data_IF_656424688544
#
_entry.id   IF_656424688544
#
_cell.length_a   1.000
_cell.length_b   1.000
_cell.length_c   1.000
_cell.angle_alpha   90.00
_cell.angle_beta   90.00
_cell.angle_gamma   90.00
#
_symmetry.space_group_name_H-M   'P 1'
#
loop_
_entity.id
_entity.type
_entity.pdbx_description
1 polymer ?
#
# COMPACT_ATOMS: atom_id res chain seq x y z
N UNK A 1 25.85 9.94 32.98
CA UNK A 1 26.17 9.88 31.15
C UNK A 1 25.02 10.61 31.05
N UNK A 2 24.95 11.33 30.44
CA UNK A 2 24.11 12.31 29.01
C UNK A 2 23.65 11.59 27.52
N UNK A 3 22.63 10.76 27.86
CA UNK A 3 22.37 9.47 26.34
C UNK A 3 22.69 10.89 24.99
N UNK A 4 24.13 10.78 24.34
CA UNK A 4 24.32 11.35 23.33
C UNK A 4 22.97 11.47 22.69
N UNK A 5 21.69 12.46 22.62
CA UNK A 5 20.32 11.93 21.56
C UNK A 5 20.90 11.97 20.22
N UNK A 6 20.75 11.31 19.81
CA UNK A 6 20.99 10.82 18.32
C UNK A 6 20.46 11.96 17.13
N UNK A 7 21.21 12.82 15.88
CA UNK A 7 20.63 14.22 15.55
C UNK A 7 19.47 13.48 14.81
N UNK A 8 18.92 14.38 14.99
CA UNK A 8 17.05 14.46 14.56
C UNK A 8 17.45 14.31 12.58
N UNK A 9 16.55 12.91 11.91
CA UNK A 9 16.59 13.07 10.66
C UNK A 9 16.09 14.47 9.96
N UNK A 10 16.63 14.80 8.85
CA UNK A 10 15.80 15.81 8.74
C UNK A 10 15.17 15.13 6.96
N UNK A 11 13.95 15.73 7.39
CA UNK A 11 12.92 15.05 6.41
C UNK A 11 12.57 16.22 5.19
N UNK A 12 12.38 15.88 3.95
CA UNK A 12 11.68 16.72 3.29
C UNK A 12 10.31 16.15 1.86
N UNK A 13 9.46 17.18 1.70
CA UNK A 13 8.55 16.51 0.95
C UNK A 13 8.47 16.89 -0.65
N UNK A 14 8.49 16.44 -1.94
CA UNK A 14 8.17 16.47 -2.56
C UNK A 14 6.69 16.40 -3.68
N UNK A 15 6.04 17.57 -3.47
CA UNK A 15 4.45 18.05 -3.67
C UNK A 15 3.76 17.70 -2.99
N UNK A 16 3.07 19.63 -2.83
CA UNK A 16 2.26 20.26 -1.93
C UNK A 16 1.10 19.61 -2.43
N UNK A 17 0.61 19.05 -3.13
CA UNK A 17 -0.60 18.14 -2.82
C UNK A 17 -1.28 17.63 -2.01
N UNK A 18 -3.13 16.88 -2.31
CA UNK A 18 -3.28 16.78 -0.89
C UNK A 18 -2.26 15.34 0.00
N UNK A 19 -2.03 14.14 -1.02
CA UNK A 19 -1.07 13.49 -0.20
C UNK A 19 0.60 14.13 0.35
N UNK A 20 0.63 15.13 -0.17
CA UNK A 20 1.64 15.64 -0.13
C UNK A 20 1.63 16.60 1.44
N UNK A 21 0.37 17.05 1.63
CA UNK A 21 -0.03 17.81 3.11
C UNK A 21 0.15 16.46 3.97
N UNK A 22 -0.48 15.65 3.48
CA UNK A 22 -0.52 14.48 4.72
C UNK A 22 1.00 13.62 5.19
N UNK A 23 1.85 13.98 4.19
CA UNK A 23 3.18 13.62 4.74
C UNK A 23 3.47 14.40 5.30
N UNK A 24 3.31 15.68 5.45
CA UNK A 24 4.05 16.92 5.92
C UNK A 24 3.42 16.17 7.82
N UNK A 25 1.99 16.40 7.32
CA UNK A 25 1.64 16.56 8.82
C UNK A 25 1.93 15.45 9.30
N UNK A 26 1.96 14.47 9.04
CA UNK A 26 2.50 12.99 9.73
C UNK A 26 4.30 13.04 9.96
N UNK A 27 4.80 14.05 9.45
CA UNK A 27 6.83 14.34 9.56
C UNK A 27 6.48 14.94 11.08
N UNK A 28 5.51 15.84 10.77
CA UNK A 28 5.27 16.84 12.26
C UNK A 28 5.14 16.18 13.28
N UNK A 29 4.32 15.16 13.29
CA UNK A 29 3.76 14.05 14.99
C UNK A 29 5.42 13.40 15.06
N UNK A 30 6.46 13.51 14.40
CA UNK A 30 7.80 12.62 14.69
C UNK A 30 8.94 13.46 15.73
N UNK A 31 8.88 13.26 16.68
CA UNK A 31 9.97 14.52 17.65
C UNK A 31 10.87 14.33 17.25
N UNK A 32 11.25 13.39 16.31
CA UNK A 32 12.73 12.84 16.38
C UNK A 32 13.29 12.83 14.38
N UNK A 33 12.31 13.92 14.05
CA UNK A 33 12.76 14.19 12.46
C UNK A 33 12.25 15.69 12.16
N UNK A 34 13.50 16.70 11.71
CA UNK A 34 13.11 17.74 11.39
C UNK A 34 12.74 18.18 9.69
N UNK A 35 11.59 18.31 9.77
CA UNK A 35 10.69 18.70 8.51
C UNK A 35 11.63 20.09 8.14
N UNK A 36 12.49 19.86 6.94
CA UNK A 36 13.43 20.74 6.46
C UNK A 36 12.97 21.84 5.32
N UNK A 37 12.17 21.33 4.36
CA UNK A 37 11.07 22.38 3.68
C UNK A 37 10.43 21.49 2.83
N UNK A 38 9.71 21.85 1.82
CA UNK A 38 8.51 21.69 0.61
C UNK A 38 9.02 22.11 -0.37
N UNK A 39 8.89 20.79 -1.63
CA UNK A 39 9.18 21.19 -3.01
C UNK A 39 7.52 21.43 -3.68
N UNK A 40 7.31 22.08 -4.33
CA UNK A 40 6.46 22.34 -5.60
C UNK A 40 6.58 22.87 -6.67
N UNK A 41 5.94 22.51 -7.78
CA UNK A 41 6.26 23.39 -9.55
C UNK A 41 5.42 24.43 -9.20
N UNK A 42 4.48 24.58 -8.43
CA UNK A 42 3.71 25.64 -8.44
C UNK A 42 4.41 26.68 -6.76
N UNK A 43 5.54 27.04 -6.97
CA UNK A 43 6.17 28.30 -6.22
C UNK A 43 5.22 28.76 -5.26
N UNK A 44 4.10 29.39 -5.50
CA UNK A 44 3.31 30.38 -4.60
C UNK A 44 2.47 29.05 -3.57
N UNK A 45 1.85 27.85 -3.94
CA UNK A 45 1.59 27.17 -3.69
C UNK A 45 2.61 26.42 -2.42
N UNK A 46 3.56 26.39 -3.23
CA UNK A 46 4.84 25.56 -2.10
C UNK A 46 4.75 26.43 -0.88
N UNK A 47 5.02 27.58 -1.00
CA UNK A 47 5.44 29.10 0.33
C UNK A 47 4.23 28.81 0.66
N UNK A 48 2.84 29.09 0.29
CA UNK A 48 1.88 28.74 1.16
C UNK A 48 1.93 27.70 2.12
N UNK A 49 1.59 26.71 1.73
CA UNK A 49 1.88 25.26 2.32
C UNK A 49 2.97 25.06 3.58
N UNK A 50 4.23 25.87 2.85
CA UNK A 50 5.58 26.17 3.66
C UNK A 50 5.40 27.13 5.04
N UNK A 51 4.45 28.07 4.62
CA UNK A 51 4.76 29.15 5.94
C UNK A 51 3.48 28.44 7.00
N UNK A 52 2.69 28.19 6.70
CA UNK A 52 1.23 27.51 7.17
C UNK A 52 2.03 26.23 7.85
N UNK A 53 2.97 25.39 7.73
CA UNK A 53 3.93 24.38 8.12
C UNK A 53 5.19 25.40 9.34
N UNK A 54 5.61 26.45 8.91
CA UNK A 54 7.17 27.02 9.45
C UNK A 54 8.41 26.35 9.11
N UNK A 55 8.05 25.69 7.68
CA UNK A 55 9.08 25.15 7.16
C UNK A 55 9.11 25.70 5.60
N UNK A 56 10.88 25.71 5.33
CA UNK A 56 11.40 26.35 4.04
C UNK A 56 10.80 25.85 2.42
N UNK A 57 10.29 26.56 1.74
CA UNK A 57 9.82 26.02 0.72
C UNK A 57 10.99 26.16 -0.56
N UNK A 58 11.37 25.36 -1.41
CA UNK A 58 12.51 25.05 -2.04
C UNK A 58 11.45 24.95 -3.58
N UNK A 59 12.49 25.65 -4.91
CA UNK A 59 11.91 25.80 -6.01
C UNK A 59 12.51 24.37 -7.19
N UNK A 60 13.37 24.01 -6.34
CA UNK A 60 13.52 22.45 -7.13
C UNK A 60 13.75 21.42 -5.80
N UNK A 61 13.68 20.46 -6.34
CA UNK A 61 14.10 19.02 -5.49
C UNK A 61 15.37 18.52 -5.32
N UNK A 62 15.90 18.77 -6.61
CA UNK A 62 17.51 18.55 -6.43
C UNK A 62 18.12 19.77 -5.60
N UNK A 63 17.84 20.83 -5.14
CA UNK A 63 17.88 21.73 -3.87
C UNK A 63 17.84 21.26 -2.78
N UNK A 64 16.32 20.67 -2.42
CA UNK A 64 16.08 19.91 -1.23
C UNK A 64 16.80 18.73 -0.93
N UNK A 65 17.32 18.17 -1.97
CA UNK A 65 18.12 16.35 -1.70
C UNK A 65 19.20 16.88 -1.06
N UNK A 66 20.17 17.92 -1.19
CA UNK A 66 21.34 18.27 -0.46
C UNK A 66 20.97 18.76 0.85
N UNK A 67 19.72 18.89 1.36
CA UNK A 67 19.85 19.75 2.81
C UNK A 67 19.20 18.49 4.06
N UNK A 68 18.55 17.27 3.13
CA UNK A 68 17.54 16.26 3.63
C UNK A 68 18.29 15.02 3.54
N UNK A 69 17.79 14.12 4.62
CA UNK A 69 18.54 12.66 4.60
C UNK A 69 17.53 11.96 3.83
N UNK A 70 16.32 12.30 4.46
CA UNK A 70 15.11 11.53 3.36
C UNK A 70 13.99 12.41 3.09
N UNK A 71 13.50 12.15 1.92
CA UNK A 71 12.71 12.77 0.85
C UNK A 71 11.17 11.85 0.81
N UNK A 72 10.14 12.12 1.09
CA UNK A 72 8.66 11.14 0.14
C UNK A 72 8.64 12.34 -1.14
N UNK A 73 8.13 11.41 -2.17
CA UNK A 73 7.62 11.83 -3.36
C UNK A 73 5.77 11.60 -3.62
N UNK A 74 5.34 12.80 -3.59
CA UNK A 74 3.77 12.87 -3.83
C UNK A 74 3.93 13.63 -4.65
N UNK A 75 3.97 13.44 -6.23
CA UNK A 75 3.65 14.32 -6.95
C UNK A 75 2.96 13.92 -7.86
N UNK A 76 2.51 14.03 -9.18
CA UNK A 76 1.84 13.10 -10.60
C UNK A 76 2.88 11.89 -10.70
N UNK A 77 2.28 10.23 -11.02
CA UNK A 77 3.13 9.80 -11.40
C UNK A 77 4.05 9.00 -12.06
N UNK A 78 3.86 10.32 -13.32
CA UNK A 78 4.53 10.44 -14.64
C UNK A 78 5.92 11.10 -13.71
N UNK A 79 5.78 11.74 -12.90
CA UNK A 79 7.15 13.15 -12.32
C UNK A 79 8.21 11.77 -11.02
N UNK A 80 7.26 10.46 -10.72
CA UNK A 80 7.60 9.79 -9.62
C UNK A 80 8.76 9.09 -9.88
N UNK A 81 9.59 8.71 -11.51
CA UNK A 81 10.69 7.96 -11.42
C UNK A 81 11.83 9.41 -11.57
N UNK A 82 11.94 10.86 -12.82
CA UNK A 82 12.82 11.52 -12.79
C UNK A 82 12.80 11.75 -10.90
N UNK A 83 11.96 12.33 -10.11
CA UNK A 83 12.21 12.85 -8.84
C UNK A 83 12.89 12.50 -8.14
N UNK A 84 12.01 10.61 -8.11
CA UNK A 84 12.81 9.87 -7.04
C UNK A 84 14.74 9.42 -7.36
N UNK A 85 14.98 9.49 -8.91
CA UNK A 85 16.05 9.30 -9.29
C UNK A 85 16.86 10.29 -8.99
N UNK A 86 16.69 11.44 -9.09
CA UNK A 86 17.48 12.59 -8.71
C UNK A 86 17.51 12.79 -7.33
N UNK A 87 16.35 12.33 -6.38
CA UNK A 87 16.68 12.56 -4.99
C UNK A 87 18.08 11.31 -4.74
N UNK A 88 17.50 10.16 -4.61
CA UNK A 88 18.11 8.64 -4.57
C UNK A 88 19.80 9.24 -5.19
N UNK A 89 20.11 9.34 -5.77
CA UNK A 89 21.57 9.45 -6.93
C UNK A 89 21.68 10.71 -5.83
N UNK A 90 21.78 11.88 -5.27
CA UNK A 90 22.10 13.12 -4.60
C UNK A 90 22.06 12.52 -3.06
N UNK A 91 21.85 11.47 -2.45
CA UNK A 91 21.87 10.43 -1.55
C UNK A 91 20.89 10.81 -0.56
N UNK A 92 19.79 11.39 -0.65
CA UNK A 92 18.23 10.72 -0.43
C UNK A 92 18.22 9.79 -0.07
N UNK A 93 17.27 9.00 0.93
CA UNK A 93 16.57 7.85 1.27
C UNK A 93 15.23 8.27 0.88
N UNK A 94 14.52 7.71 0.06
CA UNK A 94 13.33 7.73 -0.91
C UNK A 94 11.87 7.13 -0.39
N UNK A 95 10.79 7.84 0.02
CA UNK A 95 9.36 6.68 0.00
C UNK A 95 8.72 7.56 -1.33
N UNK A 96 8.39 6.79 -1.99
CA UNK A 96 7.58 7.38 -3.35
C UNK A 96 6.12 6.38 -3.31
N UNK A 97 5.42 7.61 -3.62
CA UNK A 97 3.85 7.06 -3.25
C UNK A 97 3.38 6.10 -4.58
N UNK A 98 2.35 5.61 -4.29
CA UNK A 98 1.48 4.27 -5.54
C UNK A 98 1.03 5.20 -6.18
N UNK A 99 1.09 4.66 -7.65
CA UNK A 99 1.95 3.61 -8.18
C UNK A 99 3.47 4.21 -8.13
N UNK A 100 4.17 3.44 -8.04
CA UNK A 100 5.57 3.92 -7.50
C UNK A 100 5.96 4.40 -8.95
N UNK A 101 5.99 3.80 -9.86
CA UNK A 101 6.40 4.71 -11.34
C UNK A 101 5.05 3.90 -12.95
N UNK A 102 5.07 4.96 -14.16
CA UNK A 102 4.15 4.40 -14.90
C UNK A 102 4.60 2.89 -15.58
N UNK A 103 5.89 2.87 -15.66
CA UNK A 103 6.46 1.45 -16.48
C UNK A 103 6.79 0.20 -15.02
N UNK A 104 6.77 -0.90 -15.23
CA UNK A 104 7.65 -1.71 -14.40
C UNK A 104 9.71 -1.74 -15.07
N UNK A 105 9.66 -1.06 -16.09
CA UNK A 105 11.09 -1.17 -16.18
C UNK A 105 11.84 0.37 -15.48
N UNK A 106 11.15 1.12 -15.02
CA UNK A 106 11.11 2.67 -14.39
C UNK A 106 11.39 1.69 -12.89
N UNK A 107 10.38 1.61 -12.60
CA UNK A 107 10.55 0.49 -11.18
C UNK A 107 11.67 0.22 -11.14
N UNK A 108 12.15 -1.22 -11.51
CA UNK A 108 13.56 -1.56 -11.70
C UNK A 108 14.72 -0.90 -11.53
N UNK A 109 14.26 0.29 -12.54
CA UNK A 109 15.60 1.10 -12.48
C UNK A 109 16.10 1.82 -11.47
N UNK A 110 14.80 2.19 -10.31
CA UNK A 110 15.02 3.12 -9.30
C UNK A 110 15.30 1.90 -8.50
N UNK A 111 14.78 0.70 -8.21
CA UNK A 111 15.65 -0.07 -7.45
C UNK A 111 16.95 -0.39 -7.42
N UNK A 112 17.69 -0.45 -8.68
CA UNK A 112 18.73 -0.93 -9.10
C UNK A 112 19.73 0.59 -8.61
N UNK A 113 19.26 1.70 -8.91
CA UNK A 113 19.89 3.25 -8.84
C UNK A 113 20.42 3.15 -6.96
N UNK A 114 19.02 2.84 -6.23
CA UNK A 114 19.11 3.27 -4.89
C UNK A 114 19.78 2.14 -4.29
N UNK A 115 19.96 0.76 -5.00
CA UNK A 115 21.48 -0.36 -4.43
C UNK A 115 22.63 0.19 -4.44
N UNK A 116 23.02 0.85 -5.91
CA UNK A 116 23.97 1.54 -6.60
C UNK A 116 24.44 2.56 -5.50
N UNK A 117 23.92 3.45 -4.88
CA UNK A 117 23.67 4.52 -4.15
C UNK A 117 23.62 3.77 -2.77
N UNK A 118 23.38 2.32 -2.35
CA UNK A 118 23.25 2.66 -0.71
C UNK A 118 22.61 3.50 0.08
N UNK A 119 21.10 3.80 -0.99
CA UNK A 119 19.47 4.16 -0.59
C UNK A 119 18.81 3.49 -0.17
N UNK A 120 17.72 3.78 0.46
CA UNK A 120 16.93 2.90 0.74
C UNK A 120 15.69 3.72 -0.14
N UNK A 121 15.02 2.66 -0.94
CA UNK A 121 13.74 3.20 -1.82
C UNK A 121 12.55 2.33 -1.13
N UNK A 122 11.99 3.04 -0.84
CA UNK A 122 10.25 2.52 0.06
C UNK A 122 8.96 2.95 -1.21
N UNK A 123 8.24 2.19 -1.13
CA UNK A 123 7.20 2.31 -2.15
C UNK A 123 5.40 2.37 -0.89
N UNK A 124 4.86 3.75 -1.38
CA UNK A 124 3.51 4.26 -0.38
C UNK A 124 2.92 2.91 -0.51
N UNK A 125 2.92 1.97 0.01
CA UNK A 125 1.80 0.71 0.09
C UNK A 125 1.17 1.16 1.74
N UNK A 126 0.84 2.00 2.09
CA UNK A 126 0.37 2.52 3.21
C UNK A 126 -0.44 1.45 4.22
N UNK A 127 -1.53 0.93 2.99
CA UNK A 127 -2.11 -0.18 4.31
C UNK A 127 -1.35 -1.65 4.62
N UNK A 128 0.06 -1.74 3.92
CA UNK A 128 0.74 -2.46 4.64
C UNK A 128 1.33 -2.31 6.31
N UNK A 129 0.65 -0.50 6.67
CA UNK A 129 0.81 -0.38 8.12
C UNK A 129 -0.61 -0.06 8.84
N UNK A 130 -1.34 -0.73 8.34
CA UNK A 130 -2.68 -0.91 9.10
C UNK A 130 -2.42 -1.80 10.09
N UNK A 131 -3.32 -1.28 10.92
CA UNK A 131 -2.90 -2.57 11.94
C UNK A 131 -3.90 -3.81 12.38
N UNK A 132 -4.61 -3.37 11.37
CA UNK A 132 -5.79 -4.81 11.17
C UNK A 132 -4.92 -5.83 9.76
N UNK A 133 -4.36 -5.24 8.85
CA UNK A 133 -3.54 -5.80 7.98
C UNK A 133 -2.47 -6.63 8.98
N UNK A 134 -1.56 -5.97 9.43
CA UNK A 134 -0.52 -6.67 10.35
C UNK A 134 -1.02 -7.64 11.34
N UNK A 135 -2.28 -7.79 12.11
CA UNK A 135 -2.66 -8.46 12.88
C UNK A 135 -3.07 -10.01 11.98
N UNK A 136 -3.79 -9.41 10.63
CA UNK A 136 -4.11 -10.49 9.43
C UNK A 136 -2.92 -11.29 9.41
N UNK A 137 -1.88 -10.71 8.93
CA UNK A 137 -1.07 -11.98 8.62
C UNK A 137 -0.11 -12.43 9.48
N UNK A 138 -0.57 -12.48 10.86
CA UNK A 138 -0.36 -13.65 11.84
C UNK A 138 -1.22 -14.59 12.42
N UNK A 139 -2.46 -14.28 11.48
CA UNK A 139 -3.65 -15.29 11.67
C UNK A 139 -3.52 -16.17 10.23
N UNK A 140 -3.70 -15.77 9.44
CA UNK A 140 -3.92 -16.31 8.25
C UNK A 140 -2.57 -17.24 7.63
N UNK A 141 -3.20 -18.42 7.40
CA UNK A 141 -2.25 -19.93 7.20
C UNK A 141 -2.53 -20.11 6.03
N UNK A 142 -3.62 -20.92 5.70
CA UNK A 142 -3.41 -21.85 4.60
C UNK A 142 -5.01 -21.03 3.87
N UNK A 143 -4.78 -19.85 3.38
CA UNK A 143 -6.23 -19.07 2.46
C UNK A 143 -6.34 -20.09 1.44
N UNK A 144 -7.78 -20.50 1.41
CA UNK A 144 -8.78 -21.07 0.10
C UNK A 144 -9.74 -20.11 -0.87
N UNK A 145 -9.91 -19.24 -0.31
CA UNK A 145 -10.28 -18.29 -1.07
C UNK A 145 -10.05 -16.61 -0.43
N UNK A 146 -9.78 -15.78 -0.95
CA UNK A 146 -9.75 -14.10 -0.53
C UNK A 146 -10.37 -13.69 -1.25
N UNK A 147 -11.42 -13.08 -1.03
CA UNK A 147 -12.05 -11.57 -1.43
C UNK A 147 -12.13 -10.74 -0.94
N UNK A 148 -11.68 -9.27 -1.60
CA UNK A 148 -11.22 -8.05 -1.20
C UNK A 148 -12.65 -7.22 -1.93
N UNK A 149 -13.04 -5.85 -1.39
CA UNK A 149 -13.30 -5.32 -1.29
C UNK A 149 -13.64 -3.70 -1.49
N UNK A 150 -13.28 -2.66 -2.47
CA UNK A 150 -12.84 -1.36 -2.47
C UNK A 150 -13.66 -0.75 -3.02
N UNK A 151 -14.98 -0.14 -2.85
CA UNK A 151 -15.74 0.14 -3.79
C UNK A 151 -16.11 2.20 -3.01
N UNK A 152 -16.35 2.79 -3.71
CA UNK A 152 -16.81 4.21 -2.94
C UNK A 152 -17.31 5.22 -4.27
N UNK A 153 -17.46 6.40 -4.16
CA UNK A 153 -17.89 7.55 -5.30
C UNK A 153 -16.73 7.66 -6.20
N UNK A 154 -17.56 8.49 -7.15
CA UNK A 154 -16.40 8.65 -7.64
C UNK A 154 -15.54 10.13 -7.83
N UNK A 155 -14.69 10.32 -7.08
CA UNK A 155 -13.99 11.61 -7.05
C UNK A 155 -13.17 12.34 -8.31
N UNK A 156 -13.61 13.71 -8.84
CA UNK A 156 -13.38 14.12 -10.19
C UNK A 156 -11.78 14.19 -10.02
N UNK A 157 -11.08 14.71 -8.61
CA UNK A 157 -9.26 14.83 -8.80
C UNK A 157 -8.56 13.86 -9.31
N UNK A 158 -9.57 12.40 -9.46
CA UNK A 158 -8.79 11.10 -9.82
C UNK A 158 -8.76 10.47 -11.17
N UNK A 159 -9.84 11.47 -12.04
CA UNK A 159 -10.12 11.09 -13.18
C UNK A 159 -9.12 10.45 -14.48
N UNK A 160 -8.06 11.41 -14.35
CA UNK A 160 -6.78 10.49 -14.90
C UNK A 160 -6.45 8.87 -14.77
N UNK A 161 -6.73 8.94 -13.92
CA UNK A 161 -6.14 7.29 -13.00
C UNK A 161 -7.11 6.30 -13.41
N UNK A 162 -7.13 4.81 -13.65
CA UNK A 162 -7.94 3.97 -13.49
C UNK A 162 -8.20 3.23 -11.83
N UNK A 163 -9.37 2.74 -11.60
CA UNK A 163 -9.74 1.59 -10.52
C UNK A 163 -8.08 1.17 -10.00
N UNK A 164 -7.86 0.33 -11.20
CA UNK A 164 -6.79 -0.52 -10.79
C UNK A 164 -5.48 0.58 -10.07
N UNK A 165 -4.98 1.27 -11.10
CA UNK A 165 -3.92 1.83 -10.39
C UNK A 165 -3.90 3.03 -8.64
N UNK A 166 -5.44 3.40 -9.03
CA UNK A 166 -5.84 4.07 -7.61
C UNK A 166 -5.84 3.38 -6.83
N UNK A 167 -7.11 2.73 -6.78
CA UNK A 167 -7.76 1.60 -5.42
C UNK A 167 -6.93 0.16 -5.57
N UNK A 168 -6.94 -0.66 -6.63
CA UNK A 168 -7.25 -1.88 -6.79
C UNK A 168 -5.60 -2.32 -6.05
N UNK A 169 -4.58 -1.55 -6.64
CA UNK A 169 -3.34 -2.06 -7.03
C UNK A 169 -3.00 -2.01 -4.67
N UNK A 170 -3.53 -1.33 -4.25
CA UNK A 170 -3.28 -1.85 -2.50
C UNK A 170 -3.81 -2.83 -2.32
N UNK A 171 -5.12 -3.67 -2.56
CA UNK A 171 -5.69 -5.07 -2.33
C UNK A 171 -4.68 -6.11 -3.15
N UNK A 172 -4.27 -5.84 -4.55
CA UNK A 172 -3.46 -6.57 -5.08
C UNK A 172 -1.94 -6.81 -3.71
N UNK A 173 -1.69 -5.94 -3.66
CA UNK A 173 -0.16 -5.96 -2.77
C UNK A 173 -1.07 -7.00 -1.31
N UNK A 174 -2.02 -6.57 -0.63
CA UNK A 174 -2.03 -7.06 0.47
C UNK A 174 -2.35 -9.00 -0.03
N UNK A 175 -3.59 -9.00 -0.49
CA UNK A 175 -3.68 -10.76 -1.41
C UNK A 175 -1.71 -11.16 -1.73
N UNK A 176 -1.19 -10.79 -2.41
CA UNK A 176 -0.18 -11.16 -3.08
C UNK A 176 1.04 -11.68 -1.76
N UNK A 177 0.67 -10.86 -0.93
CA UNK A 177 2.03 -11.03 0.98
C UNK A 177 0.99 -11.64 1.91
N UNK A 178 -0.33 -11.96 1.51
CA UNK A 178 -0.84 -13.10 2.29
C UNK A 178 -0.71 -14.70 2.04
N UNK A 179 -0.56 -14.67 0.43
CA UNK A 179 -1.09 -16.03 0.06
C UNK A 179 0.71 -16.32 -0.35
N UNK A 180 1.09 -17.42 0.93
CA UNK A 180 2.73 -18.21 0.31
C UNK A 180 2.51 -19.29 -0.74
N UNK A 181 2.85 -18.62 -2.06
CA UNK A 181 2.42 -19.17 -3.21
C UNK A 181 2.96 -18.08 -4.44
N UNK A 182 3.01 -18.74 -5.69
CA UNK A 182 2.93 -17.69 -6.74
C UNK A 182 1.47 -17.66 -7.40
N UNK A 183 1.07 -16.54 -8.48
CA UNK A 183 0.06 -16.36 -9.42
C UNK A 183 0.44 -17.44 -10.46
N UNK A 184 -0.57 -17.82 -11.04
CA UNK A 184 -0.47 -18.79 -11.97
C UNK A 184 -1.63 -18.14 -13.24
N UNK A 185 -2.84 -17.80 -12.63
CA UNK A 185 -3.73 -17.49 -13.59
C UNK A 185 -4.43 -15.89 -13.16
N UNK A 186 -4.47 -15.18 -14.24
CA UNK A 186 -5.01 -13.99 -13.87
C UNK A 186 -6.57 -14.23 -14.81
N UNK A 187 -7.29 -13.69 -14.36
CA UNK A 187 -8.68 -13.23 -15.11
C UNK A 187 -9.35 -11.96 -14.56
N UNK A 188 -9.39 -10.78 -15.61
CA UNK A 188 -10.15 -9.38 -15.58
C UNK A 188 -10.91 -9.07 -16.05
N UNK A 189 -11.77 -8.65 -15.96
CA UNK A 189 -13.15 -7.68 -16.63
C UNK A 189 -12.87 -5.89 -16.10
N UNK A 190 -13.37 -5.27 -16.81
CA UNK A 190 -13.74 -4.03 -15.92
C UNK A 190 -14.29 -3.16 -17.32
N UNK A 191 -14.78 -1.51 -16.32
CA UNK A 191 -15.20 -0.44 -17.65
C UNK A 191 -15.85 0.35 -17.13
N UNK A 192 -15.51 1.69 -18.02
CA UNK A 192 -15.74 3.16 -17.48
C UNK A 192 -17.04 2.79 -17.13
N UNK A 193 -17.52 4.12 -16.55
CA UNK A 193 -18.91 4.51 -16.14
C UNK A 193 -19.07 6.31 -15.91
N UNK A 194 -17.72 6.41 -15.47
CA UNK A 194 -17.73 8.16 -14.66
C UNK A 194 -16.68 8.77 -15.60
N UNK A 195 -15.43 8.47 -16.18
CA UNK A 195 -14.63 8.92 -16.86
C UNK A 195 -13.98 8.19 -17.95
N UNK A 196 -13.06 8.69 -18.64
CA UNK A 196 -12.77 8.06 -19.70
C UNK A 196 -11.78 6.55 -19.65
N UNK A 197 -11.29 6.69 -17.69
CA UNK A 197 -10.59 5.07 -17.62
C UNK A 197 -11.47 4.47 -17.06
N UNK A 198 -10.87 2.78 -16.59
CA UNK A 198 -11.45 1.97 -16.12
C UNK A 198 -12.18 2.62 -14.20
N UNK A 199 -13.85 2.75 -14.41
CA UNK A 199 -13.89 3.36 -12.68
C UNK A 199 -14.63 1.97 -12.09
N UNK A 200 -14.76 0.69 -12.71
CA UNK A 200 -15.16 -0.16 -12.25
C UNK A 200 -13.65 -2.14 -12.49
N UNK A 201 -13.34 -2.52 -11.93
CA UNK A 201 -12.72 -3.24 -12.07
C UNK A 201 -13.20 -4.80 -11.31
N UNK A 202 -12.93 -6.21 -11.88
CA UNK A 202 -13.04 -7.31 -10.88
C UNK A 202 -11.85 -8.48 -11.45
N UNK A 203 -11.16 -8.65 -10.87
CA UNK A 203 -10.17 -9.80 -10.70
C UNK A 203 -9.93 -10.76 -10.13
N UNK A 204 -9.52 -11.94 -10.59
CA UNK A 204 -9.66 -13.23 -9.82
C UNK A 204 -8.29 -13.72 -10.50
N UNK A 205 -7.50 -13.67 -9.63
CA UNK A 205 -5.98 -14.08 -9.30
C UNK A 205 -6.61 -16.31 -8.65
N UNK A 206 -5.53 -16.81 -9.29
CA UNK A 206 -5.53 -18.70 -9.11
C UNK A 206 -3.86 -18.42 -8.95
N UNK A 207 -3.55 -19.26 -7.44
CA UNK A 207 -2.27 -18.95 -6.87
C UNK A 207 -1.79 -20.72 -7.19
N UNK A 208 -0.49 -20.70 -7.18
CA UNK A 208 0.09 -22.39 -7.44
C UNK A 208 -0.37 -23.35 -6.14
N UNK A 209 -1.04 -22.35 -5.34
CA UNK A 209 -1.35 -23.34 -3.92
C UNK A 209 -2.81 -24.01 -3.94
N UNK A 210 -3.08 -23.51 -4.80
CA UNK A 210 -4.89 -23.65 -5.17
C UNK A 210 -5.75 -22.37 -4.52
N UNK A 211 -5.06 -21.65 -3.41
CA UNK A 211 -6.12 -20.31 -3.12
C UNK A 211 -6.58 -19.78 -4.37
N UNK A 212 -7.71 -19.15 -4.32
CA UNK A 212 -8.23 -18.01 -5.70
C UNK A 212 -8.77 -16.93 -4.50
N UNK A 213 -8.29 -15.65 -5.10
CA UNK A 213 -8.44 -14.35 -4.92
C UNK A 213 -9.40 -13.65 -5.81
N UNK A 214 -10.44 -13.24 -5.31
CA UNK A 214 -11.53 -12.22 -5.99
C UNK A 214 -11.21 -10.79 -5.58
N UNK A 215 -10.77 -9.66 -6.18
CA UNK A 215 -10.04 -8.28 -6.21
C UNK A 215 -11.26 -7.84 -6.76
N UNK A 216 -12.22 -7.04 -5.97
CA UNK A 216 -13.46 -5.54 -6.64
C UNK A 216 -13.20 -5.01 -6.56
N UNK A 217 -12.66 -3.66 -7.39
CA UNK A 217 -12.62 -2.18 -6.92
C UNK A 217 -13.85 -1.45 -8.18
N UNK A 218 -14.16 0.32 -7.13
CA UNK A 218 -15.02 0.43 -8.19
C UNK A 218 -15.39 1.26 -7.72
N UNK A 219 -15.35 2.95 -8.14
CA UNK A 219 -15.90 4.63 -7.77
C UNK A 219 -16.76 4.84 -8.37
N UNK A 220 -17.33 3.48 -8.81
CA UNK A 220 -19.01 3.87 -9.34
C UNK A 220 -20.41 3.55 -8.19
N UNK A 221 -20.04 3.84 -6.86
CA UNK A 221 -20.67 3.23 -5.85
C UNK A 221 -20.81 4.84 -4.89
N UNK A 222 -22.58 4.81 -4.15
CA UNK A 222 -22.47 5.57 -3.60
C UNK A 222 -21.35 5.78 -1.94
N UNK A 223 -21.93 4.43 -1.66
CA UNK A 223 -21.17 3.54 -0.11
C UNK A 223 -19.79 3.30 -0.21
N UNK A 224 -19.13 3.78 0.27
CA UNK A 224 -17.51 3.23 0.61
C UNK A 224 -17.24 2.16 1.70
N UNK A 225 -16.93 1.12 0.87
CA UNK A 225 -17.01 -0.33 1.39
C UNK A 225 -15.26 -0.74 1.47
N UNK A 226 -14.37 -1.09 2.30
CA UNK A 226 -13.09 -1.42 2.07
C UNK A 226 -12.81 -2.15 3.03
N UNK A 227 -13.38 -3.86 2.38
CA UNK A 227 -13.04 -4.93 3.35
C UNK A 227 -12.60 -6.17 2.72
N UNK A 228 -11.82 -7.01 3.46
CA UNK A 228 -11.11 -8.10 2.79
C UNK A 228 -12.00 -9.47 3.72
N UNK A 229 -12.08 -10.28 3.18
CA UNK A 229 -13.10 -11.53 3.64
C UNK A 229 -12.11 -13.06 3.37
N UNK A 230 -11.50 -13.46 3.95
CA UNK A 230 -10.31 -14.86 3.76
C UNK A 230 -11.47 -16.04 4.23
N UNK A 231 -11.50 -16.83 3.31
CA UNK A 231 -12.33 -18.22 3.69
C UNK A 231 -10.84 -19.37 4.22
N UNK A 232 -10.60 -19.78 5.03
CA UNK A 232 -9.15 -21.00 5.29
C UNK A 232 -10.25 -22.50 6.09
N UNK A 233 -9.44 -23.52 5.58
CA UNK A 233 -10.07 -24.64 6.04
C UNK A 233 -11.18 -24.50 7.92
N UNK A 234 -10.78 -23.58 9.35
CA UNK A 234 -10.85 -23.49 9.93
C UNK A 234 -11.50 -22.67 10.65
N UNK A 235 -11.43 -21.03 9.83
CA UNK A 235 -12.22 -20.38 10.35
C UNK A 235 -12.37 -19.64 8.43
N UNK A 236 -13.83 -18.61 8.86
CA UNK A 236 -13.87 -17.56 7.71
C UNK A 236 -13.30 -16.04 8.62
N UNK A 237 -12.56 -15.33 8.29
CA UNK A 237 -11.92 -13.87 8.71
C UNK A 237 -12.61 -12.68 7.92
N UNK A 238 -13.02 -11.55 8.32
CA UNK A 238 -13.23 -10.18 7.82
C UNK A 238 -12.48 -9.12 8.44
N UNK A 239 -12.31 -8.90 7.61
CA UNK A 239 -11.58 -7.56 7.99
C UNK A 239 -12.42 -5.95 7.48
N UNK A 240 -12.16 -5.05 7.84
CA UNK A 240 -12.81 -4.02 8.13
C UNK A 240 -12.05 -2.60 8.13
N UNK A 241 -10.49 -2.07 6.71
CA UNK A 241 -9.87 -1.22 6.42
C UNK A 241 -10.36 0.02 7.41
N UNK A 242 -11.46 0.38 6.82
CA UNK A 242 -11.47 1.48 7.50
C UNK A 242 -12.06 1.67 8.75
N UNK A 243 -12.19 0.42 9.83
CA UNK A 243 -12.42 0.51 11.11
C UNK A 243 -10.87 -0.07 11.87
N UNK A 244 -10.22 -0.60 10.88
CA UNK A 244 -9.01 -1.32 11.47
C UNK A 244 -9.58 -2.70 12.73
N UNK A 245 -10.44 -3.33 11.61
CA UNK A 245 -11.14 -4.50 12.82
C UNK A 245 -11.40 -6.10 12.07
N UNK A 246 -11.49 -6.72 13.10
CA UNK A 246 -11.26 -8.21 12.70
C UNK A 246 -12.31 -8.95 13.25
N UNK A 247 -13.10 -9.83 12.61
CA UNK A 247 -13.84 -10.36 12.76
C UNK A 247 -13.53 -11.69 12.25
N UNK A 248 -13.21 -13.10 13.25
CA UNK A 248 -12.47 -14.30 13.38
C UNK A 248 -14.03 -15.35 13.59
N UNK A 249 -14.63 -16.18 12.16
CA UNK A 249 -15.83 -17.02 12.75
C UNK A 249 -15.33 -18.12 12.76
N UNK A 250 -14.92 -18.99 13.82
CA UNK A 250 -14.77 -20.79 13.70
C UNK A 250 -15.46 -21.58 14.15
N UNK A 251 -15.48 -22.66 13.36
CA UNK A 251 -16.75 -23.69 13.83
C UNK A 251 -16.13 -24.23 15.27
N UNK A 252 -17.23 -24.21 15.87
CA UNK A 252 -17.27 -24.87 16.82
C UNK A 252 -17.69 -26.50 16.54
N UNK A 253 -17.12 -27.28 17.37
CA UNK A 253 -16.75 -29.12 17.50
C UNK A 253 -18.76 -29.01 17.62
N UNK A 254 -19.54 -30.20 16.72
CA UNK A 254 -20.96 -30.48 16.60
C UNK A 254 -20.77 -31.75 17.44
N UNK A 255 -21.61 -31.48 18.59
CA UNK A 255 -22.62 -31.81 19.77
C UNK A 255 -23.57 -32.22 18.90
N UNK A 256 -23.48 -33.67 18.82
CA UNK A 256 -24.87 -34.77 19.19
C UNK A 256 -25.50 -35.26 20.22
N UNK A 257 -26.53 -34.92 20.28
CA UNK A 257 -27.54 -35.26 21.39
C UNK A 257 -28.73 -36.23 20.88
N UNK A 258 -28.73 -37.15 21.81
CA UNK A 258 -29.66 -38.02 21.38
C UNK A 258 -30.37 -38.35 22.66
N UNK A 259 -31.86 -37.62 22.56
CA UNK A 259 -32.61 -37.97 23.77
C UNK A 259 -33.95 -38.81 23.33
N UNK A 260 -34.38 -39.92 23.86
CA UNK A 260 -35.57 -40.32 23.83
C UNK A 260 -36.01 -40.23 22.37
N UNK A 261 -34.95 -40.70 20.74
CA UNK A 261 -35.76 -40.92 19.60
C UNK A 261 -35.81 -39.50 18.92
N UNK A 262 -35.31 -38.37 19.30
CA UNK A 262 -34.87 -37.18 18.62
C UNK A 262 -33.68 -36.90 18.73
N UNK A 263 -33.33 -36.48 17.75
CA UNK A 263 -31.91 -36.09 17.43
C UNK A 263 -32.01 -34.77 17.25
N UNK A 264 -31.23 -33.74 18.85
CA UNK A 264 -30.69 -32.65 18.78
C UNK A 264 -29.29 -32.37 18.10
N UNK A 265 -29.67 -31.42 16.93
CA UNK A 265 -28.02 -30.79 16.17
C UNK A 265 -28.28 -29.35 16.83
N UNK A 266 -27.02 -29.60 17.74
CA UNK A 266 -25.98 -28.16 18.17
C UNK A 266 -24.76 -27.87 17.54
N UNK A 267 -25.30 -26.45 16.63
CA UNK A 267 -24.41 -26.01 15.94
C UNK A 267 -24.14 -25.02 17.26
N UNK A 268 -23.09 -24.66 17.40
CA UNK A 268 -22.26 -23.82 17.84
C UNK A 268 -21.02 -22.79 17.37
N UNK A 269 -20.93 -21.99 16.80
CA UNK A 269 -20.18 -20.88 15.98
C UNK A 269 -20.08 -19.89 17.28
N UNK A 270 -18.57 -19.58 17.23
CA UNK A 270 -17.87 -18.86 18.27
C UNK A 270 -17.42 -17.33 16.94
N UNK A 271 -17.48 -16.57 17.42
CA UNK A 271 -17.06 -14.71 16.74
C UNK A 271 -15.81 -14.17 17.72
N UNK A 272 -14.74 -14.35 17.21
CA UNK A 272 -13.62 -13.88 17.99
C UNK A 272 -13.41 -12.48 17.11
N UNK A 273 -13.58 -11.49 18.16
CA UNK A 273 -13.53 -9.71 17.70
C UNK A 273 -12.31 -9.55 18.48
N UNK A 274 -10.91 -9.42 17.30
CA UNK A 274 -9.67 -8.25 17.38
C UNK A 274 -9.62 -7.15 17.45
N UNK A 275 -9.53 -6.91 18.40
CA UNK A 275 -9.55 -5.06 18.95
C UNK A 275 -8.10 -5.08 18.15
N UNK A 276 -7.81 -3.94 16.98
CA UNK A 276 -6.71 -3.39 17.10
C UNK A 276 -5.89 -1.94 17.39
N UNK A 277 -4.95 -1.80 17.69
CA UNK A 277 -4.63 -0.80 18.47
C UNK A 277 -4.47 0.31 16.81
N UNK A 278 -5.38 1.31 16.86
CA UNK A 278 -5.83 2.19 15.70
C UNK A 278 -4.75 3.30 15.40
N UNK A 279 -3.59 3.09 15.08
CA UNK A 279 -2.90 4.47 14.70
C UNK A 279 -2.60 5.27 13.31
N UNK A 280 -1.83 6.19 12.29
CA UNK A 280 -1.80 6.80 11.43
C UNK A 280 -1.12 5.55 10.56
N UNK A 281 -1.56 4.65 9.49
CA UNK A 281 -1.07 3.84 8.86
C UNK A 281 0.46 4.58 7.97
N UNK A 282 0.09 5.90 7.59
CA UNK A 282 1.16 6.48 6.90
C UNK A 282 2.18 7.17 7.91
N UNK A 283 1.61 7.55 8.95
CA UNK A 283 2.98 7.51 10.18
C UNK A 283 3.53 6.85 10.44
N UNK A 284 2.97 5.17 10.47
CA UNK A 284 3.51 3.94 10.94
C UNK A 284 5.07 3.73 9.53
N UNK A 285 4.26 4.18 8.21
CA UNK A 285 4.96 3.98 7.30
C UNK A 285 6.34 4.41 7.13
N UNK A 286 6.13 6.01 7.34
CA UNK A 286 7.21 7.19 7.80
C UNK A 286 7.84 6.95 8.73
N UNK A 287 7.12 6.25 9.73
CA UNK A 287 8.49 5.85 10.84
C UNK A 287 9.12 4.98 10.60
N UNK A 288 8.71 3.94 9.81
CA UNK A 288 9.68 2.58 9.31
C UNK A 288 11.04 2.74 8.40
N UNK A 289 10.05 3.91 7.06
CA UNK A 289 11.28 4.67 6.36
C UNK A 289 12.90 5.19 7.81
N UNK A 290 11.59 5.99 8.87
CA UNK A 290 12.93 6.82 9.21
C UNK A 290 13.79 5.78 10.08
N UNK A 291 13.05 4.70 10.52
CA UNK A 291 13.91 3.97 11.72
C UNK A 291 14.51 2.77 10.56
N UNK A 292 14.33 2.68 9.28
CA UNK A 292 15.82 2.04 8.26
C UNK A 292 16.75 2.85 8.05
N UNK A 293 16.10 3.93 8.26
CA UNK A 293 17.68 4.53 7.76
C UNK A 293 18.39 5.33 8.95
N UNK A 294 18.06 5.29 10.05
CA UNK A 294 18.61 4.62 11.40
C UNK A 294 20.09 3.55 11.69
N UNK A 295 19.36 2.56 11.38
CA UNK A 295 19.63 1.21 11.08
C UNK A 295 20.91 1.38 9.66
N UNK A 296 20.68 1.72 8.54
CA UNK A 296 21.49 1.84 7.81
C UNK A 296 22.69 3.39 8.32
N UNK A 297 22.62 4.09 9.03
CA UNK A 297 23.26 4.78 9.56
C UNK A 297 24.41 4.24 10.08
N UNK A 298 23.85 3.22 11.23
CA UNK A 298 24.71 2.37 12.22
C UNK A 298 25.73 1.13 11.69
N UNK A 299 25.06 1.11 10.13
CA UNK A 299 25.88 0.17 9.23
C UNK A 299 25.36 -1.37 9.42
N UNK A 300 24.44 -1.79 9.92
CA UNK A 300 23.28 -2.59 9.89
C UNK A 300 22.55 -3.11 8.31
N UNK A 301 21.97 -4.08 8.07
CA UNK A 301 21.90 -3.96 6.77
C UNK A 301 20.05 -3.78 7.00
N UNK A 302 19.61 -3.38 6.04
CA UNK A 302 18.24 -3.16 5.74
C UNK A 302 18.18 -3.62 4.53
N UNK A 303 16.86 -4.34 4.65
CA UNK A 303 16.48 -5.64 3.35
C UNK A 303 15.28 -4.66 2.51
N UNK A 304 15.72 -4.44 1.10
CA UNK A 304 14.70 -3.94 0.57
C UNK A 304 13.38 -4.92 0.71
N UNK A 305 12.51 -4.59 0.43
CA UNK A 305 10.67 -4.79 0.17
C UNK A 305 11.03 -4.83 -1.70
N UNK A 306 11.58 -4.89 -2.15
CA UNK A 306 11.93 -4.50 -3.47
C UNK A 306 10.76 -5.47 -4.22
N UNK A 307 11.09 -7.26 -4.25
CA UNK A 307 10.30 -8.24 -5.24
C UNK A 307 8.66 -7.53 -4.98
N UNK A 308 8.31 -7.59 -3.86
CA UNK A 308 6.52 -7.18 -3.47
C UNK A 308 6.08 -6.23 -4.31
N UNK A 309 7.18 -5.20 -3.88
CA UNK A 309 6.64 -3.61 -4.70
C UNK A 309 6.47 -3.27 -5.98
N UNK A 310 7.74 -4.54 -6.75
CA UNK A 310 7.51 -4.62 -8.17
C UNK A 310 6.33 -6.15 -8.70
N UNK A 311 6.21 -6.76 -8.13
CA UNK A 311 4.78 -7.87 -8.18
C UNK A 311 3.63 -7.14 -8.40
N UNK A 312 3.39 -6.10 -7.10
CA UNK A 312 2.71 -5.24 -7.28
C UNK A 312 2.17 -4.71 -8.08
N UNK A 313 2.88 -4.12 -8.22
CA UNK A 313 2.71 -2.88 -10.13
C UNK A 313 2.63 -3.92 -10.88
N UNK A 314 3.50 -5.13 -11.12
CA UNK A 314 3.93 -5.69 -12.63
C UNK A 314 2.40 -6.59 -12.88
N UNK A 315 1.64 -6.79 -11.70
CA UNK A 315 0.05 -7.33 -11.57
C UNK A 315 -0.58 -6.25 -11.86
N UNK A 316 -1.11 -5.15 -11.39
CA UNK A 316 -1.66 -4.10 -11.70
C UNK A 316 -1.80 -3.35 -12.98
N UNK A 317 -0.26 -3.40 -13.85
CA UNK A 317 -0.27 -3.23 -15.33
C UNK A 317 -0.80 -4.18 -15.90
N UNK A 318 -0.38 -5.22 -15.99
CA UNK A 318 -1.02 -6.19 -16.51
C UNK A 318 -2.60 -6.29 -16.48
N UNK A 319 -3.37 -6.22 -15.51
CA UNK A 319 -4.86 -6.06 -15.23
C UNK A 319 -5.26 -5.19 -16.34
N UNK A 320 -4.41 -3.96 -15.80
CA UNK A 320 -4.94 -3.14 -16.87
C UNK A 320 -4.94 -2.91 -18.11
N UNK A 321 -3.82 -3.64 -18.50
CA UNK A 321 -3.27 -4.30 -20.35
C UNK A 321 -4.54 -5.32 -20.47
N UNK A 322 -4.89 -5.77 -19.74
CA UNK A 322 -6.27 -7.48 -19.89
C UNK A 322 -7.86 -6.31 -20.59
N UNK A 323 -7.75 -5.37 -19.14
CA UNK A 323 -9.26 -5.05 -19.63
C UNK A 323 -8.84 -3.86 -20.89
N UNK A 324 -7.90 -3.02 -21.09
CA UNK A 324 -7.98 -2.25 -22.28
C UNK A 324 -8.04 -3.38 -23.54
N UNK A 325 -7.20 -3.93 -23.56
CA UNK A 325 -7.13 -5.12 -24.81
C UNK A 325 -8.31 -5.55 -25.16
N UNK A 326 -9.11 -5.86 -23.80
CA UNK A 326 -10.36 -6.69 -23.75
C UNK A 326 -9.65 -8.27 -23.85
N UNK A 327 -8.60 -8.81 -23.07
CA UNK A 327 -8.21 -10.17 -23.04
C UNK A 327 -8.87 -10.57 -21.63
N UNK A 328 -9.89 -11.38 -21.18
CA UNK A 328 -10.33 -11.21 -20.29
C UNK A 328 -9.39 -12.78 -19.53
N UNK A 329 -8.54 -13.46 -20.10
CA UNK A 329 -7.99 -14.14 -18.77
C UNK A 329 -6.58 -14.47 -19.34
N UNK A 330 -5.17 -14.54 -18.50
CA UNK A 330 -4.16 -14.63 -18.99
C UNK A 330 -3.42 -15.90 -18.34
N UNK A 331 -2.60 -16.00 -18.43
CA UNK A 331 -1.13 -17.45 -17.81
C UNK A 331 -0.34 -16.68 -16.83
N UNK A 332 -0.36 -16.29 -15.88
CA UNK A 332 0.88 -15.47 -15.34
C UNK A 332 2.45 -15.96 -14.75
N UNK A 333 3.04 -15.41 -15.96
CA UNK A 333 4.69 -15.38 -15.46
C UNK A 333 5.07 -13.98 -14.28
N UNK A 334 6.14 -14.47 -13.10
CA UNK A 334 6.30 -13.22 -12.12
C UNK A 334 7.33 -12.59 -13.84
N UNK A 335 7.20 -11.36 -13.48
CA UNK A 335 8.32 -10.68 -14.63
C UNK A 335 9.24 -9.71 -13.22
N UNK A 336 9.57 -10.36 -12.31
CA UNK A 336 10.35 -9.33 -11.52
C UNK A 336 11.60 -10.32 -11.38
#
# INVERSE_FOLDING_TARGET
MRAISEPRIRAGVVGAGHMGQYHILAFMELWDVDLVGIVDTDLAKARQVADTYGVRAFADHRELAESVDVATVAVPTELHFPVARDLLERGAHVLVEKPMTPTLEEAKELFRIARLRNRILHVGHVERFNGAVQELRKIVERPILIESRRLGPFAPRVQDDSVVMDLMIHDIDIVLGLVDGEPRKIAAVGSSVNSGRCDVANVQVLFDTGTMATITASRATEEKIRTLAITQPDAYIVLDYTEQDIHIYKRAAQEYTMNRGSIRYRRASFVEHLKVHRDNPLKLEIQHLIGATRRRRAGEPVMPAQQDDLRSLAMALEIERMIRDGVPEVAWRDPC
#
